data_IF_192751052814
#
_entry.id   IF_192751052814
#
_cell.length_a   1.000
_cell.length_b   1.000
_cell.length_c   1.000
_cell.angle_alpha   90.00
_cell.angle_beta   90.00
_cell.angle_gamma   90.00
#
_symmetry.space_group_name_H-M   'P 1'
#
loop_
_entity.id
_entity.type
_entity.pdbx_description
1 polymer ?
#
# COMPACT_ATOMS: atom_id res chain seq x y z
N UNK A 1 -0.60 -8.58 -26.53
CA UNK A 1 0.01 -9.11 -25.70
C UNK A 1 -1.04 -9.09 -24.41
N UNK A 2 -1.76 -8.13 -24.20
CA UNK A 2 -2.26 -8.02 -22.66
C UNK A 2 -4.25 -8.85 -23.00
N UNK A 3 -4.81 -8.34 -24.23
CA UNK A 3 -5.80 -9.28 -23.87
C UNK A 3 -5.20 -11.12 -24.54
N UNK A 4 -4.29 -11.18 -24.96
CA UNK A 4 -4.03 -12.68 -24.72
C UNK A 4 -3.70 -13.09 -23.41
N UNK A 5 -3.00 -12.18 -22.67
CA UNK A 5 -2.94 -12.81 -21.08
C UNK A 5 -4.42 -12.86 -20.25
N UNK A 6 -5.00 -11.68 -20.77
CA UNK A 6 -6.75 -11.93 -20.27
C UNK A 6 -7.01 -13.02 -20.43
N UNK A 7 -7.31 -13.36 -21.99
CA UNK A 7 -8.32 -14.20 -22.43
C UNK A 7 -7.27 -16.02 -21.42
N UNK A 8 -6.33 -15.75 -21.60
CA UNK A 8 -6.17 -16.81 -20.56
C UNK A 8 -6.33 -17.33 -19.47
N UNK A 9 -5.88 -16.14 -18.49
CA UNK A 9 -6.26 -15.87 -16.92
C UNK A 9 -7.52 -16.68 -17.22
N UNK A 10 -8.31 -15.48 -17.88
CA UNK A 10 -10.36 -16.18 -17.48
C UNK A 10 -10.60 -17.29 -17.90
N UNK A 11 -9.91 -18.15 -18.96
CA UNK A 11 -9.94 -19.21 -19.15
C UNK A 11 -9.78 -20.29 -18.18
N UNK A 12 -8.47 -19.98 -17.66
CA UNK A 12 -8.07 -20.55 -16.55
C UNK A 12 -9.16 -20.23 -15.28
N UNK A 13 -9.65 -19.52 -14.64
CA UNK A 13 -10.92 -18.90 -13.70
C UNK A 13 -11.92 -19.75 -13.78
N UNK A 14 -12.33 -19.79 -15.10
CA UNK A 14 -13.81 -20.17 -15.56
C UNK A 14 -13.44 -22.20 -15.50
N UNK A 15 -12.04 -22.54 -15.26
CA UNK A 15 -12.38 -24.01 -15.50
C UNK A 15 -12.18 -24.28 -14.27
N UNK A 16 -12.25 -23.28 -12.91
CA UNK A 16 -12.34 -23.57 -11.96
C UNK A 16 -10.80 -24.73 -11.83
N UNK A 17 -9.70 -24.13 -12.20
CA UNK A 17 -8.33 -24.42 -11.69
C UNK A 17 -7.80 -23.45 -10.75
N UNK A 18 -8.06 -21.92 -10.55
CA UNK A 18 -7.64 -21.31 -9.88
C UNK A 18 -8.75 -20.49 -9.12
N UNK A 19 -9.59 -21.10 -8.80
CA UNK A 19 -10.80 -20.22 -8.09
C UNK A 19 -9.83 -20.18 -6.45
N UNK A 20 -10.63 -18.76 -5.78
CA UNK A 20 -9.76 -18.67 -4.32
C UNK A 20 -10.05 -20.07 -3.32
N UNK A 21 -10.77 -20.70 -3.38
CA UNK A 21 -11.60 -21.72 -2.29
C UNK A 21 -10.84 -23.57 -2.72
N UNK A 22 -10.69 -23.23 -3.91
CA UNK A 22 -9.40 -24.23 -4.40
C UNK A 22 -7.85 -24.60 -4.25
N UNK A 23 -7.62 -23.02 -4.30
CA UNK A 23 -6.03 -22.43 -3.67
C UNK A 23 -5.96 -23.04 -2.25
N UNK A 24 -7.16 -22.71 -1.88
CA UNK A 24 -6.85 -22.31 0.14
C UNK A 24 -7.19 -24.15 0.22
N UNK A 25 -7.76 -24.97 -0.27
CA UNK A 25 -8.04 -26.47 -0.20
C UNK A 25 -6.65 -27.07 -0.80
N UNK A 26 -5.99 -26.72 -1.40
CA UNK A 26 -4.84 -27.16 -1.74
C UNK A 26 -3.65 -26.72 -0.83
N UNK A 27 -3.40 -26.02 -0.81
CA UNK A 27 -2.79 -24.97 0.76
C UNK A 27 -3.09 -25.89 2.30
N UNK A 28 -4.30 -26.29 2.37
CA UNK A 28 -4.62 -26.91 3.77
C UNK A 28 -3.95 -28.28 3.25
N UNK A 29 -4.14 -29.24 2.21
CA UNK A 29 -4.05 -30.54 1.79
C UNK A 29 -2.50 -30.68 2.09
N UNK A 30 -1.14 -29.67 1.51
CA UNK A 30 0.01 -29.66 1.43
C UNK A 30 0.25 -29.24 2.90
N UNK A 31 -0.22 -28.00 4.02
CA UNK A 31 0.29 -28.22 4.98
C UNK A 31 -0.21 -29.50 6.06
N UNK A 32 -1.31 -29.59 6.09
CA UNK A 32 -1.29 -31.27 6.49
C UNK A 32 -0.06 -32.26 6.31
N UNK A 33 -0.23 -32.24 5.15
CA UNK A 33 1.26 -33.27 4.58
C UNK A 33 2.36 -33.39 4.96
N UNK A 34 2.52 -31.95 5.08
CA UNK A 34 4.32 -31.34 5.57
C UNK A 34 4.21 -31.34 7.45
N UNK A 35 3.44 -31.63 8.06
CA UNK A 35 2.90 -31.27 9.00
C UNK A 35 3.88 -31.89 10.06
N UNK A 36 4.74 -33.35 9.57
CA UNK A 36 5.69 -34.06 10.61
C UNK A 36 6.93 -33.47 9.98
N UNK A 37 7.30 -33.49 8.49
CA UNK A 37 8.44 -32.77 8.15
C UNK A 37 8.85 -31.19 8.48
N UNK A 38 7.66 -30.75 8.60
CA UNK A 38 8.00 -28.78 9.37
C UNK A 38 9.10 -29.13 10.57
N UNK A 39 7.94 -29.51 11.04
CA UNK A 39 8.82 -30.37 12.98
C UNK A 39 10.22 -30.26 12.82
N UNK A 40 10.48 -31.17 12.31
CA UNK A 40 12.37 -31.55 12.14
C UNK A 40 12.72 -30.41 11.23
N UNK A 41 12.39 -29.48 10.16
CA UNK A 41 12.76 -28.74 9.48
C UNK A 41 12.62 -27.22 10.67
N UNK A 42 12.46 -27.12 11.21
CA UNK A 42 12.36 -26.02 12.45
C UNK A 42 12.85 -26.39 13.53
N UNK A 43 13.19 -27.43 13.70
CA UNK A 43 13.81 -28.21 15.05
C UNK A 43 15.30 -27.99 14.75
N UNK A 44 15.78 -27.83 13.12
CA UNK A 44 17.07 -27.79 12.61
C UNK A 44 17.21 -26.05 12.18
N UNK A 45 16.47 -25.78 11.83
CA UNK A 45 16.34 -23.99 11.42
C UNK A 45 15.04 -23.27 12.38
N UNK A 46 15.66 -22.83 13.08
CA UNK A 46 14.62 -21.95 14.23
C UNK A 46 14.58 -20.82 13.51
N UNK A 47 14.01 -20.56 12.07
CA UNK A 47 13.69 -19.34 11.57
C UNK A 47 11.77 -18.60 11.41
N UNK A 48 11.22 -19.52 12.21
CA UNK A 48 9.74 -19.16 11.89
C UNK A 48 9.49 -17.59 12.84
N UNK A 49 10.25 -17.20 13.89
CA UNK A 49 10.56 -15.99 14.63
C UNK A 49 11.22 -14.96 13.93
N UNK A 50 12.53 -15.63 13.01
CA UNK A 50 12.63 -14.18 12.61
C UNK A 50 12.90 -13.65 11.23
N UNK A 51 12.81 -12.70 10.61
CA UNK A 51 12.57 -12.38 9.59
C UNK A 51 13.59 -12.80 8.56
N UNK A 52 13.50 -13.32 7.78
CA UNK A 52 14.34 -13.75 6.68
C UNK A 52 14.30 -13.15 5.62
N UNK A 53 15.42 -12.47 4.77
CA UNK A 53 15.72 -11.34 3.55
C UNK A 53 14.22 -11.50 2.83
N UNK A 54 13.64 -12.08 2.37
CA UNK A 54 12.56 -11.33 1.09
C UNK A 54 11.42 -11.20 1.68
N UNK A 55 10.96 -12.19 3.15
CA UNK A 55 9.69 -12.06 3.68
C UNK A 55 9.49 -10.78 4.31
N UNK A 56 7.97 -10.44 4.37
CA UNK A 56 7.82 -9.04 5.05
C UNK A 56 7.67 -9.11 6.44
N UNK A 57 7.44 -10.28 7.05
CA UNK A 57 7.42 -10.30 8.43
C UNK A 57 7.90 -11.93 8.59
N UNK A 58 7.65 -12.10 9.95
CA UNK A 58 7.86 -13.55 10.82
C UNK A 58 6.50 -13.92 11.05
N UNK A 59 6.04 -14.78 10.77
CA UNK A 59 3.94 -15.09 11.69
C UNK A 59 5.08 -16.10 12.52
N UNK A 60 6.08 -16.06 13.38
CA UNK A 60 6.12 -16.86 14.49
C UNK A 60 5.56 -18.55 14.39
N UNK A 61 4.78 -19.04 13.77
CA UNK A 61 4.67 -20.24 14.04
C UNK A 61 4.49 -20.91 12.47
N UNK A 62 4.62 -22.23 12.40
CA UNK A 62 4.10 -22.98 11.08
C UNK A 62 3.05 -22.76 10.21
N UNK A 63 2.00 -22.82 11.28
CA UNK A 63 0.37 -22.16 11.51
C UNK A 63 0.08 -21.03 10.94
N UNK A 64 1.15 -20.18 11.59
CA UNK A 64 0.98 -18.81 11.00
C UNK A 64 1.47 -18.01 9.68
N UNK A 65 2.58 -18.65 8.98
CA UNK A 65 2.78 -18.82 7.85
C UNK A 65 1.74 -19.39 6.96
N UNK A 66 1.46 -20.38 7.30
CA UNK A 66 0.24 -21.29 6.15
C UNK A 66 -0.87 -19.86 6.64
N UNK A 67 -1.14 -19.91 7.34
CA UNK A 67 -2.21 -18.80 7.67
C UNK A 67 -2.31 -17.58 6.22
N UNK A 68 -1.09 -16.63 7.10
CA UNK A 68 -0.55 -15.97 6.09
C UNK A 68 -0.33 -16.32 4.68
N UNK A 69 -0.04 -17.57 4.04
CA UNK A 69 -0.28 -17.65 2.80
C UNK A 69 -1.59 -17.74 1.77
N UNK A 70 -2.61 -18.30 2.92
CA UNK A 70 -3.76 -18.68 2.46
C UNK A 70 -4.48 -16.65 2.06
N UNK A 71 -4.39 -15.96 2.85
CA UNK A 71 -4.64 -14.71 3.20
C UNK A 71 -3.89 -13.92 1.85
N UNK A 72 -2.63 -14.27 1.74
CA UNK A 72 -2.41 -13.36 0.56
C UNK A 72 -2.79 -14.26 -0.79
N UNK A 73 -2.83 -15.18 -0.74
CA UNK A 73 -3.19 -15.94 -2.06
C UNK A 73 -4.97 -15.36 -2.25
N UNK A 74 -6.30 -15.32 -1.10
CA UNK A 74 -7.14 -14.83 -1.30
C UNK A 74 -7.42 -13.80 -1.80
N UNK A 75 -6.31 -12.71 -1.92
CA UNK A 75 -6.45 -10.88 -1.75
C UNK A 75 -5.84 -11.00 -3.23
N UNK A 76 -4.52 -11.98 -3.31
CA UNK A 76 -3.88 -11.76 -4.69
C UNK A 76 -4.83 -12.17 -6.03
N UNK A 77 -5.31 -13.37 -5.96
CA UNK A 77 -6.36 -13.74 -6.91
C UNK A 77 -7.48 -12.39 -7.78
N UNK A 78 -8.24 -11.89 -6.88
CA UNK A 78 -9.12 -10.85 -7.01
C UNK A 78 -8.35 -9.84 -7.91
N UNK A 79 -6.81 -9.48 -7.04
CA UNK A 79 -6.32 -8.42 -7.50
C UNK A 79 -5.99 -8.33 -9.01
N UNK A 80 -5.35 -10.03 -9.35
CA UNK A 80 -5.01 -10.40 -10.86
C UNK A 80 -5.74 -10.64 -11.79
N UNK A 81 -7.55 -10.77 -11.38
CA UNK A 81 -8.52 -10.65 -12.10
C UNK A 81 -8.98 -9.09 -12.49
N UNK A 82 -8.75 -8.59 -11.13
CA UNK A 82 -9.34 -7.02 -11.58
C UNK A 82 -8.07 -6.31 -12.78
N UNK A 83 -6.68 -6.76 -12.41
CA UNK A 83 -5.73 -6.46 -13.04
C UNK A 83 -5.61 -6.67 -14.41
N UNK A 84 -5.56 -7.93 -14.41
CA UNK A 84 -5.71 -8.27 -16.24
C UNK A 84 -7.22 -8.28 -17.28
N UNK A 85 -8.44 -8.16 -16.21
CA UNK A 85 -9.49 -7.48 -17.04
C UNK A 85 -9.74 -5.99 -17.33
N UNK A 86 -9.00 -5.47 -16.14
CA UNK A 86 -9.14 -4.14 -16.62
C UNK A 86 -8.02 -3.57 -18.25
N UNK A 87 -8.45 -3.08 -19.21
CA UNK A 87 -8.08 -2.53 -20.36
C UNK A 87 -7.47 -1.58 -20.35
N UNK A 88 -5.74 -2.20 -19.28
CA UNK A 88 -4.76 -1.59 -19.02
C UNK A 88 -5.07 -0.33 -17.85
N UNK A 89 -6.80 -0.15 -17.61
CA UNK A 89 -6.81 0.98 -16.61
C UNK A 89 -6.09 1.02 -15.02
N UNK A 90 -6.03 2.45 -15.26
CA UNK A 90 -4.89 2.50 -13.57
C UNK A 90 -5.66 2.78 -12.47
N UNK A 91 -7.16 1.64 -12.55
CA UNK A 91 -7.38 1.03 -10.69
C UNK A 91 -8.81 2.30 -10.80
N UNK A 92 -9.79 2.68 -12.17
CA UNK A 92 -10.59 4.06 -12.05
C UNK A 92 -11.80 3.28 -11.57
N UNK A 93 -12.24 2.42 -11.21
CA UNK A 93 -12.80 1.07 -11.20
C UNK A 93 -13.03 0.20 -9.89
N UNK A 94 -11.75 0.40 -9.01
CA UNK A 94 -11.24 -0.04 -7.93
C UNK A 94 -11.62 1.12 -7.04
N UNK A 95 -12.28 0.60 -5.49
CA UNK A 95 -12.22 0.70 -4.35
C UNK A 95 -11.67 -0.11 -3.25
N UNK A 96 -11.24 0.53 -2.65
CA UNK A 96 -10.36 -0.14 -1.50
C UNK A 96 -11.08 0.52 0.13
N UNK A 97 -11.32 0.08 1.03
CA UNK A 97 -12.04 0.50 2.50
C UNK A 97 -10.60 -0.68 3.20
N UNK A 98 -10.34 0.22 3.93
CA UNK A 98 -8.39 0.37 4.48
C UNK A 98 -9.00 0.58 5.86
N UNK A 99 -9.04 -0.32 6.71
CA UNK A 99 -9.11 -0.33 8.41
C UNK A 99 -7.89 -1.15 9.37
N UNK A 100 -7.16 -1.78 8.46
CA UNK A 100 -5.99 -1.58 8.77
C UNK A 100 -4.19 -1.07 8.42
N UNK A 101 -3.54 -1.18 9.24
CA UNK A 101 -2.11 -0.96 8.58
C UNK A 101 -1.54 -1.87 7.14
N UNK A 102 -1.89 -3.20 7.59
CA UNK A 102 -1.46 -4.27 6.26
C UNK A 102 -2.24 -3.25 4.97
N UNK A 103 -3.62 -3.48 5.20
CA UNK A 103 -4.37 -2.87 3.97
C UNK A 103 -4.10 -2.01 3.53
N UNK A 104 -3.73 -0.42 4.31
CA UNK A 104 -2.72 0.36 3.75
C UNK A 104 -1.90 0.66 3.23
N UNK A 105 -0.89 -0.71 4.02
CA UNK A 105 0.11 -1.04 2.93
C UNK A 105 -0.10 -1.63 1.26
N UNK A 106 -0.70 -2.50 1.56
CA UNK A 106 -1.02 -2.98 0.47
C UNK A 106 -2.08 -2.36 -0.96
N UNK A 107 -2.95 -1.24 -0.15
CA UNK A 107 -2.85 0.15 -1.00
C UNK A 107 -2.05 0.56 -2.12
N UNK A 108 -0.86 0.82 -0.62
CA UNK A 108 0.51 1.92 -1.35
C UNK A 108 0.97 0.74 -2.30
N UNK A 109 1.44 -0.20 -1.93
CA UNK A 109 2.07 -0.73 -3.27
C UNK A 109 1.33 -1.28 -4.34
N UNK A 110 -0.19 -0.84 -4.08
CA UNK A 110 -0.64 -1.54 -5.26
C UNK A 110 -0.85 -0.04 -6.80
N UNK A 111 -1.03 1.33 -5.78
CA UNK A 111 -1.09 2.42 -6.46
C UNK A 111 0.49 2.84 -6.84
N UNK A 112 1.70 2.27 -6.35
CA UNK A 112 2.89 2.30 -6.68
C UNK A 112 3.23 1.38 -7.93
N UNK A 113 2.60 -0.01 -8.15
CA UNK A 113 2.74 -0.63 -9.04
C UNK A 113 1.30 -0.09 -10.40
N UNK A 114 1.36 0.81 -10.63
CA UNK A 114 0.61 1.55 -11.50
C UNK A 114 -1.23 1.76 -11.48
N UNK A 115 -1.52 1.10 -10.47
CA UNK A 115 -2.93 1.17 -10.11
C UNK A 115 -3.59 2.99 -9.26
N UNK A 116 -2.64 3.95 -10.25
CA UNK A 116 -3.35 5.23 -9.78
C UNK A 116 -4.03 6.27 -9.52
N UNK A 117 -5.26 5.07 -10.37
CA UNK A 117 -6.46 6.32 -10.04
C UNK A 117 -7.78 5.14 -9.19
N UNK A 118 -6.90 4.03 -8.16
CA UNK A 118 -7.53 3.04 -7.69
C UNK A 118 -8.38 4.19 -6.54
N UNK A 119 -9.66 3.68 -6.10
CA UNK A 119 -9.99 4.89 -5.10
C UNK A 119 -9.98 4.48 -3.21
N UNK A 120 -10.23 4.95 -2.48
CA UNK A 120 -10.02 4.72 -1.33
C UNK A 120 -10.57 4.69 0.11
N UNK A 121 -11.38 4.05 0.85
CA UNK A 121 -11.91 5.17 1.85
C UNK A 121 -11.34 4.38 3.20
N UNK A 122 -11.12 5.29 4.41
CA UNK A 122 -10.55 4.71 5.21
C UNK A 122 -12.03 4.43 6.32
N UNK A 123 -12.17 3.20 6.45
CA UNK A 123 -13.15 2.70 7.86
C UNK A 123 -12.61 2.78 9.65
N UNK A 124 -11.37 2.84 9.76
CA UNK A 124 -10.58 3.28 10.91
C UNK A 124 -9.25 4.06 11.28
N UNK A 125 -9.12 4.75 12.32
CA UNK A 125 -7.77 4.94 12.44
C UNK A 125 -6.80 4.75 12.08
N UNK A 126 -5.73 4.62 11.39
CA UNK A 126 -4.64 3.96 11.01
C UNK A 126 -3.13 3.98 11.95
N UNK A 127 -2.40 3.09 12.60
CA UNK A 127 -0.90 3.29 12.86
C UNK A 127 -0.54 3.09 12.09
N UNK A 128 0.05 3.62 11.26
CA UNK A 128 1.17 3.28 9.96
C UNK A 128 2.38 3.49 10.49
N UNK A 129 3.19 3.64 11.65
CA UNK A 129 4.17 4.04 11.94
C UNK A 129 5.24 2.80 11.96
N UNK A 130 4.82 1.55 11.43
CA UNK A 130 5.38 0.29 11.52
C UNK A 130 6.01 0.69 9.77
N UNK A 131 5.32 1.09 9.16
CA UNK A 131 6.01 1.53 7.60
C UNK A 131 6.48 2.40 7.29
N UNK A 132 7.86 2.80 7.59
CA UNK A 132 8.96 4.24 7.88
C UNK A 132 9.12 4.22 6.19
N UNK A 133 9.06 3.81 4.99
CA UNK A 133 9.91 3.94 3.97
C UNK A 133 8.74 4.13 3.22
N UNK A 134 7.67 3.68 3.40
CA UNK A 134 6.21 3.73 2.29
C UNK A 134 5.18 4.68 2.46
N UNK A 135 5.23 5.40 0.98
CA UNK A 135 4.45 6.49 0.66
C UNK A 135 3.26 6.02 -0.30
N UNK A 136 2.43 6.80 -0.30
CA UNK A 136 1.31 6.27 -1.82
C UNK A 136 1.48 7.53 -2.95
N UNK A 137 1.57 6.57 -4.15
CA UNK A 137 2.55 7.32 -5.11
C UNK A 137 4.37 7.31 -5.41
N UNK A 138 4.41 7.42 -6.53
CA UNK A 138 5.92 7.48 -7.19
C UNK A 138 6.11 8.91 -7.62
N UNK A 139 7.68 9.18 -8.25
CA UNK A 139 7.96 10.56 -8.33
C UNK A 139 7.27 10.23 -9.91
N UNK A 140 7.56 9.39 -10.66
CA UNK A 140 6.98 9.25 -12.48
C UNK A 140 5.90 8.89 -12.29
N UNK A 141 4.56 8.56 -11.43
CA UNK A 141 3.32 8.16 -11.36
C UNK A 141 2.66 8.67 -9.96
N UNK A 142 2.32 9.94 -9.64
CA UNK A 142 1.50 10.19 -8.56
C UNK A 142 -0.37 9.50 -8.40
N UNK A 143 -0.40 9.66 -7.32
CA UNK A 143 -1.39 9.29 -6.94
C UNK A 143 -2.39 10.13 -7.69
N UNK A 144 -3.72 9.48 -8.70
CA UNK A 144 -4.65 10.23 -9.28
C UNK A 144 -5.98 9.91 -8.82
N UNK A 145 -6.51 8.85 -8.44
CA UNK A 145 -7.86 8.21 -7.55
C UNK A 145 -8.29 9.76 -6.76
N UNK A 146 -9.51 9.07 -5.51
CA UNK A 146 -10.14 9.95 -4.77
C UNK A 146 -9.91 8.88 -3.12
N UNK A 147 -9.30 9.45 -2.78
CA UNK A 147 -8.83 8.89 -1.17
C UNK A 147 -9.75 9.92 -0.32
N UNK A 148 -10.95 9.10 0.11
CA UNK A 148 -11.69 9.46 1.49
C UNK A 148 -11.10 9.27 3.05
N UNK A 149 -10.73 9.90 4.13
CA UNK A 149 -10.04 10.01 4.87
C UNK A 149 -11.92 9.39 5.88
N UNK A 150 -12.51 10.22 5.38
CA UNK A 150 -13.82 9.63 6.10
C UNK A 150 -13.77 9.93 7.78
N UNK A 151 -12.89 11.15 8.05
CA UNK A 151 -12.40 11.43 8.97
C UNK A 151 -11.71 11.02 10.12
N UNK A 152 -11.30 9.65 9.88
CA UNK A 152 -10.23 9.40 10.36
C UNK A 152 -8.74 9.76 10.20
N UNK A 153 -7.95 9.33 10.93
CA UNK A 153 -6.61 9.83 11.17
C UNK A 153 -5.57 8.18 10.84
N UNK A 154 -4.32 9.30 10.38
CA UNK A 154 -3.46 7.63 9.78
C UNK A 154 -2.29 8.67 10.78
N UNK A 155 -0.98 8.01 11.42
CA UNK A 155 -0.13 8.10 11.88
C UNK A 155 0.55 7.92 11.36
N UNK A 156 1.90 8.16 11.07
CA UNK A 156 3.05 8.00 10.23
C UNK A 156 4.36 8.08 11.12
N UNK A 157 5.47 7.43 10.95
CA UNK A 157 6.92 8.04 10.78
C UNK A 157 7.64 7.80 9.96
N UNK A 158 7.56 8.75 8.94
CA UNK A 158 8.34 8.61 7.78
C UNK A 158 9.80 8.71 7.70
N UNK A 159 10.41 8.13 7.16
CA UNK A 159 12.13 8.84 7.58
C UNK A 159 12.68 8.64 5.41
N UNK A 160 12.80 9.92 5.36
CA UNK A 160 13.56 9.73 3.79
C UNK A 160 14.33 10.83 3.64
N UNK A 161 15.38 10.09 2.25
CA UNK A 161 17.03 11.45 3.00
C UNK A 161 16.75 11.77 1.23
N UNK A 162 16.38 10.93 0.39
CA UNK A 162 16.69 10.91 -1.32
C UNK A 162 15.42 11.45 -1.96
N UNK A 163 14.32 11.32 -1.78
CA UNK A 163 13.32 11.71 -2.05
C UNK A 163 12.08 12.46 -1.20
N UNK A 164 11.41 13.28 -2.05
CA UNK A 164 10.65 13.90 -1.45
C UNK A 164 9.91 13.07 -0.28
N UNK A 165 9.14 13.93 0.72
CA UNK A 165 8.51 13.14 1.66
C UNK A 165 7.15 13.42 2.32
N UNK A 166 6.07 12.69 2.30
CA UNK A 166 4.87 12.61 2.93
C UNK A 166 4.27 11.25 2.52
N UNK A 167 3.06 11.35 3.49
CA UNK A 167 2.08 10.00 3.18
C UNK A 167 1.70 9.96 1.49
N UNK A 168 1.19 10.86 0.41
CA UNK A 168 1.21 10.98 -0.70
C UNK A 168 2.79 11.54 -0.96
N UNK A 169 3.57 10.99 -2.11
CA UNK A 169 4.56 11.45 -2.86
C UNK A 169 4.34 12.78 -3.62
N UNK A 170 3.43 12.38 -4.67
CA UNK A 170 2.65 13.47 -5.85
C UNK A 170 1.22 12.70 -5.92
N UNK A 171 0.41 13.91 -5.49
CA UNK A 171 -0.79 14.03 -5.99
C UNK A 171 -1.48 14.66 -6.77
N UNK A 172 -1.96 13.90 -7.97
CA UNK A 172 -2.97 14.55 -9.01
C UNK A 172 -4.66 14.22 -8.51
N UNK A 173 -5.11 13.27 -7.80
CA UNK A 173 -6.23 13.09 -7.74
C UNK A 173 -7.12 13.96 -6.82
N UNK A 174 -7.94 13.22 -5.69
CA UNK A 174 -7.98 13.75 -4.53
C UNK A 174 -7.84 13.49 -3.10
N UNK A 175 -7.92 14.26 -2.35
CA UNK A 175 -7.79 13.60 -1.14
C UNK A 175 -8.91 14.20 0.47
N UNK A 176 -9.53 13.91 0.73
CA UNK A 176 -10.25 14.84 1.96
C UNK A 176 -10.59 13.80 3.13
N UNK A 177 -11.06 14.72 3.57
CA UNK A 177 -11.32 14.44 5.24
C UNK A 177 -10.36 13.42 5.95
N UNK A 178 -9.33 13.92 5.54
CA UNK A 178 -8.23 12.65 6.33
C UNK A 178 -7.74 13.84 7.20
N UNK A 179 -7.27 13.06 8.81
CA UNK A 179 -5.60 13.69 9.41
C UNK A 179 -4.76 13.09 9.36
N UNK A 180 -3.80 13.44 9.14
CA UNK A 180 -2.11 12.87 8.97
C UNK A 180 -1.86 13.70 10.58
N UNK A 181 -0.86 12.72 11.57
CA UNK A 181 -0.29 12.67 12.73
C UNK A 181 0.84 12.22 12.39
N UNK A 182 2.01 12.47 13.53
CA UNK A 182 3.50 11.78 13.86
C UNK A 182 4.33 12.34 13.28
N UNK A 183 5.18 11.83 12.60
CA UNK A 183 6.70 12.59 12.25
C UNK A 183 6.86 12.02 11.10
N UNK A 184 7.81 13.05 10.26
CA UNK A 184 8.11 12.56 9.30
C UNK A 184 9.78 13.86 9.14
N UNK A 185 10.72 12.58 8.83
CA UNK A 185 12.04 13.23 8.88
C UNK A 185 12.79 13.12 7.23
N UNK A 186 13.52 13.85 7.14
CA UNK A 186 13.94 13.93 5.87
C UNK A 186 15.01 15.29 5.77
N UNK A 187 15.59 14.73 4.73
CA UNK A 187 16.69 15.93 3.96
C UNK A 187 16.28 15.89 2.52
N UNK A 188 15.28 15.85 2.11
CA UNK A 188 14.40 16.00 0.96
C UNK A 188 14.03 17.79 0.27
N UNK A 189 14.27 17.92 -0.68
CA UNK A 189 13.57 19.61 -0.99
C UNK A 189 12.23 19.74 -0.31
N UNK A 190 11.30 18.95 -1.01
CA UNK A 190 9.80 18.66 -1.08
C UNK A 190 9.41 17.60 0.60
N UNK A 191 8.49 18.29 1.44
CA UNK A 191 7.85 17.48 2.81
C UNK A 191 6.92 18.29 3.16
N UNK A 192 6.10 17.46 3.75
CA UNK A 192 4.75 17.49 4.42
C UNK A 192 4.05 16.98 4.35
N UNK A 193 2.66 16.94 5.49
CA UNK A 193 2.10 15.95 5.87
C UNK A 193 0.99 14.88 4.92
N UNK A 194 0.66 15.76 3.90
CA UNK A 194 -0.06 14.78 3.46
C UNK A 194 0.27 14.81 1.72
N UNK A 195 0.97 15.90 1.17
CA UNK A 195 1.49 15.30 0.18
C UNK A 195 2.77 16.02 -0.08
N UNK A 196 3.48 15.40 -0.44
CA UNK A 196 5.16 16.38 -0.85
C UNK A 196 5.28 17.05 -2.40
N UNK A 197 4.20 16.95 -2.99
CA UNK A 197 3.85 17.51 -4.38
C UNK A 197 2.49 17.58 -4.33
N UNK A 198 1.84 18.57 -4.72
CA UNK A 198 0.78 18.64 -5.02
C UNK A 198 0.45 19.06 -6.96
N UNK A 199 0.36 18.77 -7.28
CA UNK A 199 0.46 18.77 -9.12
C UNK A 199 -1.07 18.07 -9.87
N UNK A 200 -1.93 19.23 -9.27
CA UNK A 200 -3.14 19.36 -10.59
C UNK A 200 -3.58 18.86 -9.33
N UNK A 201 -4.06 18.01 -8.30
CA UNK A 201 -4.73 17.20 -7.42
C UNK A 201 -5.45 18.56 -6.32
N UNK A 202 -6.18 17.79 -5.72
CA UNK A 202 -6.96 18.60 -4.71
C UNK A 202 -6.76 17.94 -2.95
N UNK A 203 -6.99 18.80 -2.25
CA UNK A 203 -7.01 18.39 -0.67
C UNK A 203 -7.83 18.86 0.09
N UNK A 204 -9.14 18.51 0.67
CA UNK A 204 -10.14 18.90 0.43
C UNK A 204 -10.55 18.58 2.24
N UNK A 205 -10.77 19.83 3.35
CA UNK A 205 -10.88 19.38 4.50
C UNK A 205 -9.70 18.46 5.36
N UNK A 206 -8.71 18.96 4.75
CA UNK A 206 -7.19 17.91 5.52
C UNK A 206 -7.01 18.28 6.70
N UNK A 207 -6.36 17.98 7.70
CA UNK A 207 -5.58 18.06 8.62
C UNK A 207 -4.27 17.43 8.64
N UNK A 208 -2.96 18.13 8.67
CA UNK A 208 -1.55 17.85 9.37
C UNK A 208 -1.61 18.38 10.81
N UNK A 209 -1.49 17.12 11.60
CA UNK A 209 -1.01 17.43 13.45
C UNK A 209 0.74 16.96 13.35
N UNK A 210 1.14 16.27 12.66
CA UNK A 210 2.31 15.72 12.97
C UNK A 210 3.52 16.94 12.72
N UNK A 211 4.76 16.70 13.23
CA UNK A 211 6.23 17.11 12.92
C UNK A 211 7.01 16.84 11.79
N UNK A 212 7.64 17.92 11.27
CA UNK A 212 8.56 17.79 9.83
C UNK A 212 9.94 18.22 10.59
N UNK A 213 10.61 16.93 10.50
CA UNK A 213 12.46 16.99 11.37
C UNK A 213 12.58 17.36 9.77
N UNK A 214 13.31 18.21 9.64
CA UNK A 214 14.42 18.50 8.09
C UNK A 214 16.15 18.91 8.73
N UNK A 215 16.64 17.87 7.95
CA UNK A 215 18.09 18.15 8.04
C UNK A 215 18.61 18.81 6.72
N UNK A 216 18.04 19.11 5.64
CA UNK A 216 18.34 19.91 4.59
C UNK A 216 18.76 21.27 5.01
N UNK A 217 19.98 21.11 4.45
CA UNK A 217 21.10 22.79 4.24
C UNK A 217 20.29 23.44 3.22
N UNK A 218 20.01 24.80 3.06
CA UNK A 218 19.65 26.14 1.78
C UNK A 218 18.35 25.30 1.47
N UNK A 219 17.84 25.55 0.24
CA UNK A 219 16.67 25.42 -0.79
C UNK A 219 15.30 24.07 -0.31
N UNK A 220 14.91 24.15 0.54
CA UNK A 220 14.02 23.10 1.25
C UNK A 220 12.42 23.79 1.31
N UNK A 221 11.67 23.23 0.90
CA UNK A 221 10.09 23.57 0.98
C UNK A 221 9.68 22.82 1.47
N UNK A 222 8.94 23.27 2.92
CA UNK A 222 7.92 22.16 3.35
C UNK A 222 6.95 22.94 4.19
N UNK A 223 5.87 22.11 3.73
CA UNK A 223 4.54 22.72 4.30
C UNK A 223 3.87 21.68 5.05
N UNK A 224 2.97 22.22 6.00
CA UNK A 224 1.87 21.39 6.72
C UNK A 224 0.84 20.53 6.03
N UNK A 225 0.09 20.62 4.98
CA UNK A 225 -0.35 20.13 4.20
C UNK A 225 0.45 19.58 2.90
N UNK A 226 0.75 20.72 2.22
CA UNK A 226 1.60 20.05 0.61
C UNK A 226 3.03 21.31 0.99
N UNK A 227 4.34 19.97 0.54
CA UNK A 227 5.42 20.80 0.39
C UNK A 227 6.04 21.79 -1.03
N UNK A 228 4.83 21.47 -2.04
CA UNK A 228 4.54 22.64 -3.58
C UNK A 228 3.47 21.73 -3.86
N UNK A 229 2.99 23.55 -4.00
CA UNK A 229 1.94 23.02 -4.97
C UNK A 229 1.56 23.58 -6.18
N UNK A 230 1.21 23.10 -7.71
CA UNK A 230 1.75 23.63 -8.67
C UNK A 230 0.47 22.89 -10.00
N UNK A 231 0.25 23.12 -11.35
CA UNK A 231 -0.58 23.18 -12.01
C UNK A 231 -1.77 22.96 -10.85
N UNK A 232 -2.13 24.09 -11.18
CA UNK A 232 -3.30 24.46 -10.08
C UNK A 232 -4.23 23.44 -9.21
N UNK A 233 -3.16 22.90 -8.62
CA UNK A 233 -3.25 22.03 -7.41
C UNK A 233 -4.64 22.92 -6.05
N UNK A 234 -5.23 22.00 -5.70
CA UNK A 234 -6.40 22.99 -4.57
C UNK A 234 -5.86 23.21 -3.68
N UNK A 235 -5.71 23.61 -2.39
CA UNK A 235 -6.12 22.99 -0.96
C UNK A 235 -7.34 23.98 -0.12
N UNK A 236 -8.06 23.44 0.07
CA UNK A 236 -9.37 23.99 0.76
C UNK A 236 -10.08 22.96 2.46
#
# INVERSE_FOLDING_TARGET
>A
FCDSLAAKWNRVREAGVIPPENVTQYIDSLATHLQQSQTLNFMRWPILSTKVQVNPRAAGSYEGEVQWLREFMQSRIPWIDNRVNSDGGQGEDLHFEIGTPEQLMDFAHQVNNGLVKANATLIADIDFTSFPSLMIGTSASGYAGDFDGAGHRITVDITRDADNAALFRTLSGCVHDLTVDGTIRTSSKYAAGIASELNGGKILRCQSLGAIESTISGDGTHGGIAGVAQNNGLIE
#
